data_IF_009354612803
#
_entry.id   IF_009354612803
#
_cell.length_a   1.000
_cell.length_b   1.000
_cell.length_c   1.000
_cell.angle_alpha   90.00
_cell.angle_beta   90.00
_cell.angle_gamma   90.00
#
_symmetry.space_group_name_H-M   'P 1'
#
loop_
_entity.id
_entity.type
_entity.pdbx_description
1 polymer ?
#
# COMPACT_ATOMS: atom_id res chain seq x y z
N UNK A 1 -9.86 32.70 21.88
CA UNK A 1 -10.45 34.35 21.24
C UNK A 1 -10.45 35.31 22.43
N UNK A 2 -10.03 36.82 22.30
CA UNK A 2 -9.91 37.61 23.79
C UNK A 2 -11.19 38.29 23.46
N UNK A 3 -11.19 37.94 25.46
CA UNK A 3 -12.10 38.71 25.90
C UNK A 3 -12.31 40.36 25.70
N UNK A 4 -12.97 40.71 24.70
CA UNK A 4 -13.57 41.99 24.69
C UNK A 4 -14.14 42.18 25.68
N UNK A 5 -13.85 42.61 27.11
CA UNK A 5 -14.50 43.45 28.68
C UNK A 5 -14.70 44.45 27.60
N UNK A 6 -15.97 44.87 27.76
CA UNK A 6 -16.99 46.41 27.46
C UNK A 6 -16.64 46.87 29.16
N UNK A 7 -16.72 48.37 28.41
CA UNK A 7 -16.03 48.94 29.86
C UNK A 7 -16.87 49.44 31.11
N UNK A 8 -16.87 48.29 31.94
CA UNK A 8 -17.59 48.19 32.78
C UNK A 8 -18.09 46.92 33.49
N UNK A 9 -17.29 45.80 32.51
CA UNK A 9 -17.68 44.51 32.76
C UNK A 9 -16.82 43.91 33.17
N UNK A 10 -16.62 42.09 33.83
CA UNK A 10 -15.99 41.51 33.91
C UNK A 10 -16.58 40.09 34.06
N UNK A 11 -15.90 39.33 33.65
CA UNK A 11 -16.31 37.82 33.82
C UNK A 11 -15.04 37.29 34.00
N UNK A 12 -15.18 36.27 35.43
CA UNK A 12 -13.92 35.25 35.78
C UNK A 12 -14.55 34.03 36.20
N UNK A 13 -13.73 33.46 36.56
CA UNK A 13 -13.78 32.22 37.52
C UNK A 13 -12.80 32.01 38.51
N UNK A 14 -13.78 31.41 39.82
CA UNK A 14 -13.23 31.50 41.76
C UNK A 14 -13.01 30.11 41.73
N UNK A 15 -13.16 30.04 42.30
CA UNK A 15 -12.95 28.42 43.22
C UNK A 15 -13.43 29.50 44.69
N UNK A 16 -14.84 28.92 45.29
CA UNK A 16 -15.64 28.61 46.76
C UNK A 16 -15.67 27.88 47.41
N UNK A 17 -14.88 27.53 48.47
CA UNK A 17 -14.76 26.57 49.79
C UNK A 17 -16.39 26.73 50.32
N UNK A 18 -17.68 26.19 50.02
CA UNK A 18 -18.61 25.75 50.98
C UNK A 18 -18.38 25.79 51.98
N UNK A 19 -19.22 26.10 53.52
CA UNK A 19 -19.28 25.78 54.77
C UNK A 19 -19.25 24.22 55.22
N UNK A 20 -19.55 23.46 54.27
CA UNK A 20 -18.96 21.67 54.29
C UNK A 20 -17.41 21.24 53.94
N UNK A 21 -16.68 22.51 53.39
CA UNK A 21 -15.15 22.54 53.15
C UNK A 21 -15.40 21.76 51.69
N UNK A 22 -16.70 21.66 50.65
CA UNK A 22 -16.08 21.25 49.53
C UNK A 22 -16.27 22.62 48.43
N UNK A 23 -15.17 22.70 47.39
CA UNK A 23 -14.52 23.18 46.78
C UNK A 23 -15.29 23.10 45.50
N UNK A 24 -16.27 24.39 45.22
CA UNK A 24 -16.90 24.40 44.03
C UNK A 24 -16.45 25.56 42.61
N UNK A 25 -16.29 25.20 41.59
CA UNK A 25 -15.33 26.53 40.65
C UNK A 25 -17.56 26.87 40.50
N UNK A 26 -16.89 28.35 40.27
CA UNK A 26 -18.24 29.16 40.25
C UNK A 26 -17.39 30.45 38.82
N UNK A 27 -18.19 30.69 38.23
CA UNK A 27 -18.59 31.92 36.91
C UNK A 27 -18.87 32.96 37.61
N UNK A 28 -18.14 34.24 38.01
CA UNK A 28 -18.66 35.42 38.33
C UNK A 28 -18.99 36.33 37.26
N UNK A 29 -19.74 36.78 36.63
CA UNK A 29 -20.19 38.27 35.93
C UNK A 29 -20.83 39.01 36.20
N UNK A 30 -19.93 39.87 36.17
CA UNK A 30 -19.94 41.43 36.90
C UNK A 30 -20.30 42.54 35.78
N UNK A 31 -21.20 43.76 36.21
CA UNK A 31 -21.37 44.73 35.70
C UNK A 31 -21.83 46.17 35.80
N UNK A 32 -21.35 46.57 35.86
CA UNK A 32 -21.92 48.11 36.51
C UNK A 32 -23.80 48.52 35.35
N UNK A 33 -24.39 49.05 36.62
CA UNK A 33 -25.41 49.62 36.30
C UNK A 33 -25.88 50.89 36.80
N UNK A 34 -26.40 52.06 35.97
CA UNK A 34 -26.83 53.38 36.67
C UNK A 34 -27.96 53.35 37.19
N UNK A 35 -28.60 53.54 38.30
CA UNK A 35 -29.94 53.59 38.48
C UNK A 35 -29.89 55.40 39.67
N UNK A 36 -31.18 56.18 39.71
CA UNK A 36 -31.32 57.14 39.97
C UNK A 36 -29.99 58.08 40.33
N UNK A 37 -29.04 58.31 39.32
CA UNK A 37 -27.58 58.82 39.79
C UNK A 37 -26.56 58.32 40.60
N UNK A 38 -27.24 56.43 41.06
CA UNK A 38 -26.12 56.10 41.58
C UNK A 38 -25.64 54.84 41.04
N UNK A 39 -24.31 54.18 40.86
CA UNK A 39 -23.72 52.76 40.33
C UNK A 39 -24.34 51.90 41.27
N UNK A 40 -24.71 50.69 40.64
CA UNK A 40 -24.67 49.54 41.42
C UNK A 40 -23.97 48.74 40.67
N UNK A 41 -23.32 47.34 40.81
CA UNK A 41 -22.76 46.44 40.42
C UNK A 41 -23.66 45.62 40.61
N UNK A 42 -24.25 45.12 39.73
CA UNK A 42 -24.77 43.93 39.37
C UNK A 42 -24.00 42.46 39.61
N UNK A 43 -24.21 41.49 40.10
CA UNK A 43 -22.88 40.38 39.99
C UNK A 43 -23.78 38.82 39.80
N UNK A 44 -23.96 38.13 39.23
CA UNK A 44 -24.54 36.92 38.80
C UNK A 44 -23.37 35.81 39.09
N UNK A 45 -23.37 35.15 39.78
CA UNK A 45 -22.97 34.11 40.28
C UNK A 45 -23.40 32.57 39.87
N UNK A 46 -22.56 31.76 38.97
CA UNK A 46 -23.04 30.60 38.86
C UNK A 46 -21.73 29.55 38.90
N UNK A 47 -22.63 28.60 39.77
CA UNK A 47 -21.91 27.17 39.62
C UNK A 47 -21.76 26.35 38.21
N UNK A 48 -20.39 26.07 38.38
CA UNK A 48 -19.59 25.82 36.81
C UNK A 48 -19.17 24.08 37.21
N UNK A 49 -19.75 23.56 38.25
CA UNK A 49 -19.37 21.80 38.70
C UNK A 49 -19.82 21.22 36.86
N UNK A 50 -20.71 21.02 36.66
CA UNK A 50 -21.14 20.29 35.37
C UNK A 50 -20.70 20.78 34.32
N UNK A 51 -20.51 22.01 33.73
CA UNK A 51 -19.66 22.35 33.00
C UNK A 51 -18.57 21.91 33.15
N UNK A 52 -17.51 22.14 33.91
CA UNK A 52 -16.18 21.51 33.75
C UNK A 52 -16.29 20.38 33.62
N UNK A 53 -17.14 19.44 34.52
CA UNK A 53 -16.41 17.49 34.56
C UNK A 53 -17.15 17.36 32.39
N UNK A 54 -18.18 17.92 32.16
CA UNK A 54 -18.30 17.50 30.88
C UNK A 54 -17.34 17.81 29.96
N UNK A 55 -16.77 19.28 29.85
CA UNK A 55 -15.61 19.61 29.43
C UNK A 55 -14.63 18.97 29.52
N UNK A 56 -14.12 18.30 30.57
CA UNK A 56 -13.16 17.34 31.24
C UNK A 56 -13.44 16.12 30.27
N UNK A 57 -14.74 15.53 29.78
CA UNK A 57 -15.43 14.08 29.40
C UNK A 57 -15.03 14.37 28.05
N UNK A 58 -15.32 15.36 27.23
CA UNK A 58 -15.08 15.63 26.00
C UNK A 58 -13.86 15.97 25.65
N UNK A 59 -12.90 16.66 26.56
CA UNK A 59 -11.65 17.09 26.00
C UNK A 59 -10.74 15.08 26.11
N UNK A 60 -10.89 14.21 27.05
CA UNK A 60 -11.03 12.97 27.24
C UNK A 60 -11.42 12.02 26.01
N UNK A 61 -12.53 12.55 25.68
CA UNK A 61 -13.01 11.66 24.35
C UNK A 61 -12.38 12.24 22.92
N UNK A 62 -12.18 13.21 22.95
CA UNK A 62 -11.55 13.98 21.60
C UNK A 62 -10.06 13.20 21.32
N UNK A 63 -9.37 13.34 22.69
CA UNK A 63 -7.85 12.57 22.40
C UNK A 63 -8.09 11.42 21.74
N UNK A 64 -9.17 10.43 22.97
CA UNK A 64 -9.06 9.34 22.32
C UNK A 64 -9.58 8.97 20.71
N UNK A 65 -10.47 9.63 20.06
CA UNK A 65 -11.05 9.98 18.81
C UNK A 65 -9.60 10.38 17.81
N UNK A 66 -8.99 11.11 18.26
CA UNK A 66 -7.63 11.83 17.89
C UNK A 66 -6.78 10.39 17.13
N UNK A 67 -6.34 9.48 18.66
CA UNK A 67 -5.44 8.24 18.84
C UNK A 67 -5.69 7.13 17.80
N UNK A 68 -7.54 6.95 18.00
CA UNK A 68 -8.00 5.87 17.03
C UNK A 68 -8.04 6.59 15.29
N UNK A 69 -8.14 7.81 14.76
CA UNK A 69 -8.36 8.21 13.71
C UNK A 69 -6.55 8.49 13.29
N UNK A 70 -6.00 8.32 14.14
CA UNK A 70 -4.34 8.21 13.88
C UNK A 70 -4.14 6.78 13.18
N UNK A 71 -4.41 5.74 14.10
CA UNK A 71 -4.13 4.67 13.43
C UNK A 71 -5.17 3.67 12.57
N UNK A 72 -6.23 4.86 12.25
CA UNK A 72 -7.56 4.07 11.19
C UNK A 72 -6.65 4.58 9.72
N UNK A 73 -5.91 5.90 10.12
CA UNK A 73 -4.73 5.95 8.84
C UNK A 73 -3.79 5.58 8.75
N UNK A 74 -2.97 5.09 9.35
CA UNK A 74 -1.46 4.38 9.52
C UNK A 74 -2.32 2.60 9.05
N UNK A 75 -3.53 2.34 8.94
CA UNK A 75 -3.78 1.14 8.48
C UNK A 75 -4.03 0.89 7.10
N UNK A 76 -5.36 2.08 7.11
CA UNK A 76 -5.54 2.13 5.35
C UNK A 76 -4.32 2.39 4.62
N UNK A 77 -3.13 3.20 4.99
CA UNK A 77 -2.26 3.40 4.25
C UNK A 77 -1.19 1.93 3.60
N UNK A 78 -1.19 1.53 4.98
CA UNK A 78 -0.57 -0.12 5.10
C UNK A 78 -1.59 -1.21 3.75
N UNK A 79 -3.14 -1.14 4.04
CA UNK A 79 -3.71 -1.65 3.29
C UNK A 79 -3.96 -1.42 2.07
N UNK A 80 -3.59 0.11 1.29
CA UNK A 80 -3.55 0.40 0.18
C UNK A 80 -2.30 0.35 -0.75
N UNK A 81 -0.89 0.56 0.18
CA UNK A 81 0.35 -0.13 -0.25
C UNK A 81 0.01 -2.00 -0.78
N UNK A 82 -0.44 -2.41 0.15
CA UNK A 82 -0.77 -3.94 -0.14
C UNK A 82 -1.89 -4.20 -0.88
N UNK A 83 -2.64 -3.12 -1.56
CA UNK A 83 -3.64 -3.92 -2.16
C UNK A 83 -3.11 -3.15 -3.89
N UNK A 84 -2.05 -2.08 -3.73
CA UNK A 84 -1.54 -1.59 -5.07
C UNK A 84 -0.20 -2.83 -5.48
N UNK A 85 -0.15 -3.24 -4.47
CA UNK A 85 0.71 -4.21 -4.87
C UNK A 85 0.27 -5.70 -5.24
N UNK A 86 -0.75 -6.25 -4.57
CA UNK A 86 -1.24 -7.30 -5.20
C UNK A 86 -2.14 -7.38 -6.31
N UNK A 87 -2.34 -5.84 -6.71
CA UNK A 87 -3.17 -5.52 -8.26
C UNK A 87 -2.06 -5.70 -9.27
N UNK A 88 -0.97 -5.20 -8.55
CA UNK A 88 0.47 -5.07 -10.09
C UNK A 88 0.74 -6.53 -10.32
N UNK A 89 1.02 -7.33 -9.14
CA UNK A 89 1.31 -8.69 -9.17
C UNK A 89 -0.05 -9.32 -9.96
N UNK A 90 -0.90 -9.19 -9.99
CA UNK A 90 -2.29 -10.13 -10.92
C UNK A 90 -1.86 -9.12 -12.33
N UNK A 91 -1.98 -8.30 -12.49
CA UNK A 91 -1.65 -7.48 -13.58
C UNK A 91 -0.44 -8.06 -14.34
N UNK A 92 0.77 -8.15 -13.80
CA UNK A 92 1.69 -9.02 -14.46
C UNK A 92 1.58 -10.58 -14.77
N UNK A 93 0.66 -11.06 -13.69
CA UNK A 93 0.60 -11.98 -13.91
C UNK A 93 -0.29 -12.91 -15.39
N UNK A 94 -0.86 -11.65 -14.99
CA UNK A 94 -2.32 -12.02 -16.50
C UNK A 94 -1.88 -11.79 -17.90
N UNK A 95 -0.82 -10.56 -18.05
CA UNK A 95 0.08 -10.55 -18.95
C UNK A 95 1.60 -10.97 -19.46
N UNK A 96 1.91 -11.62 -18.55
CA UNK A 96 2.66 -12.77 -18.59
C UNK A 96 1.99 -14.38 -19.19
N UNK A 97 0.67 -14.83 -18.52
CA UNK A 97 -0.03 -15.59 -19.25
C UNK A 97 -0.75 -15.33 -20.77
N UNK A 98 -0.87 -13.89 -20.89
CA UNK A 98 -1.71 -13.50 -22.29
C UNK A 98 0.06 -13.78 -23.66
N UNK A 99 0.80 -13.52 -22.92
CA UNK A 99 1.56 -13.92 -23.63
C UNK A 99 2.32 -14.88 -23.91
N UNK A 100 2.29 -15.77 -22.99
CA UNK A 100 3.03 -17.44 -22.92
C UNK A 100 1.81 -17.95 -23.80
N UNK A 101 0.32 -17.28 -24.00
CA UNK A 101 -0.45 -18.36 -24.70
C UNK A 101 -0.45 -17.82 -26.27
N UNK A 102 0.24 -16.62 -26.52
CA UNK A 102 0.76 -16.02 -27.92
C UNK A 102 1.84 -16.97 -28.41
N UNK A 103 2.60 -16.93 -27.40
CA UNK A 103 3.82 -17.61 -27.76
C UNK A 103 3.50 -19.23 -27.91
N UNK A 104 3.15 -19.78 -27.48
CA UNK A 104 2.90 -21.04 -27.52
C UNK A 104 1.71 -21.16 -29.04
N UNK A 105 0.73 -20.23 -29.22
CA UNK A 105 -0.31 -20.34 -30.28
C UNK A 105 0.84 -20.51 -31.85
N UNK A 106 1.57 -19.94 -31.61
CA UNK A 106 2.69 -19.72 -33.39
C UNK A 106 2.99 -21.03 -33.56
N UNK A 107 3.89 -21.44 -32.92
CA UNK A 107 4.35 -23.02 -32.83
C UNK A 107 3.39 -24.17 -33.25
N UNK A 108 2.78 -24.04 -32.20
CA UNK A 108 1.47 -24.79 -32.95
C UNK A 108 0.42 -24.80 -33.99
N UNK A 109 0.11 -23.69 -34.26
CA UNK A 109 -0.18 -23.27 -35.44
C UNK A 109 0.55 -23.91 -36.85
N UNK A 110 1.73 -23.46 -36.17
CA UNK A 110 2.83 -24.26 -37.46
C UNK A 110 2.84 -25.47 -37.54
N UNK A 111 2.33 -26.42 -36.17
CA UNK A 111 2.93 -27.91 -36.33
C UNK A 111 1.46 -28.30 -37.09
N UNK A 112 0.65 -27.47 -36.59
CA UNK A 112 -1.09 -28.40 -37.29
C UNK A 112 -1.06 -28.16 -38.80
N UNK A 113 -1.01 -27.12 -39.04
CA UNK A 113 -1.02 -26.27 -40.57
C UNK A 113 -0.20 -26.85 -41.30
N UNK A 114 1.01 -27.30 -41.18
CA UNK A 114 2.14 -27.86 -41.71
C UNK A 114 1.62 -29.76 -42.00
N UNK A 115 1.52 -30.18 -40.71
CA UNK A 115 0.84 -31.24 -40.93
C UNK A 115 -0.44 -31.68 -41.68
N UNK A 116 -1.22 -30.92 -41.88
CA UNK A 116 -2.51 -30.97 -42.51
C UNK A 116 -1.90 -30.82 -43.98
N UNK A 117 -1.07 -29.85 -44.25
CA UNK A 117 -0.62 -30.22 -45.70
C UNK A 117 0.32 -31.12 -46.23
N UNK A 118 1.21 -31.87 -45.02
CA UNK A 118 1.78 -33.29 -45.70
C UNK A 118 0.91 -34.39 -45.94
N UNK A 119 -1.14 -34.61 -45.83
CA UNK A 119 -1.88 -35.14 -46.14
C UNK A 119 -2.00 -35.11 -47.45
N UNK A 120 -1.85 -33.92 -48.27
CA UNK A 120 -1.66 -33.83 -49.53
C UNK A 120 -0.83 -34.87 -50.44
N UNK A 121 -1.31 -35.98 -50.85
CA UNK A 121 -0.78 -36.96 -52.00
C UNK A 121 0.28 -36.83 -53.10
N UNK A 122 0.01 -35.10 -53.58
CA UNK A 122 0.21 -34.43 -54.81
C UNK A 122 2.02 -34.07 -54.57
N UNK A 123 2.33 -34.01 -53.00
CA UNK A 123 3.57 -33.31 -52.80
C UNK A 123 4.82 -34.35 -53.52
N UNK A 124 5.54 -33.28 -53.50
CA UNK A 124 7.04 -33.67 -53.86
C UNK A 124 7.80 -33.69 -52.59
N UNK A 125 9.36 -34.80 -52.78
CA UNK A 125 9.82 -35.14 -51.56
C UNK A 125 10.18 -33.69 -51.06
N UNK A 126 10.78 -32.96 -51.81
CA UNK A 126 11.77 -31.75 -50.83
C UNK A 126 10.62 -30.86 -50.53
N UNK A 127 9.73 -30.56 -51.21
CA UNK A 127 8.54 -29.86 -49.58
C UNK A 127 8.06 -30.53 -48.67
N UNK A 128 8.31 -31.78 -49.15
CA UNK A 128 7.49 -32.91 -48.09
C UNK A 128 8.60 -32.74 -46.48
N UNK A 129 9.94 -32.64 -47.63
CA UNK A 129 10.94 -32.77 -45.90
C UNK A 129 10.87 -31.02 -45.51
N UNK A 130 10.68 -30.53 -46.34
CA UNK A 130 10.88 -28.80 -45.45
C UNK A 130 9.74 -28.66 -44.37
N UNK A 131 8.43 -29.24 -45.05
CA UNK A 131 7.56 -29.16 -43.79
C UNK A 131 7.54 -30.37 -42.58
N UNK A 132 7.98 -31.20 -42.75
CA UNK A 132 8.81 -31.94 -41.62
C UNK A 132 9.75 -31.30 -41.05
N UNK A 133 10.77 -30.22 -41.26
CA UNK A 133 11.69 -29.19 -41.00
C UNK A 133 11.21 -28.47 -40.22
N UNK A 134 9.58 -27.95 -40.69
CA UNK A 134 9.40 -26.86 -40.06
C UNK A 134 8.68 -27.24 -38.53
N UNK A 135 7.61 -28.48 -38.65
CA UNK A 135 7.20 -28.94 -37.79
C UNK A 135 8.00 -29.42 -36.58
N UNK A 136 9.06 -29.91 -36.82
CA UNK A 136 10.43 -30.00 -36.15
C UNK A 136 10.80 -28.92 -34.99
N UNK A 137 10.67 -27.93 -35.82
CA UNK A 137 11.42 -26.48 -35.93
C UNK A 137 10.29 -26.13 -33.97
N UNK A 138 8.92 -25.85 -34.82
CA UNK A 138 7.59 -25.70 -34.13
C UNK A 138 7.93 -26.62 -33.09
N UNK A 139 8.33 -27.64 -32.88
CA UNK A 139 7.96 -28.07 -31.63
C UNK A 139 9.39 -28.36 -30.93
N UNK A 140 10.39 -28.07 -31.33
CA UNK A 140 11.34 -27.35 -30.42
C UNK A 140 11.61 -26.35 -29.45
N UNK A 141 10.91 -25.16 -30.41
CA UNK A 141 10.75 -23.82 -30.19
C UNK A 141 9.14 -23.83 -29.13
N UNK A 142 8.53 -24.92 -29.09
CA UNK A 142 7.35 -25.12 -27.82
C UNK A 142 7.87 -25.22 -27.05
N UNK A 143 8.81 -26.37 -26.88
CA UNK A 143 9.79 -27.17 -25.41
C UNK A 143 10.83 -26.36 -24.96
N UNK A 144 10.88 -25.05 -25.62
CA UNK A 144 12.15 -24.41 -25.04
C UNK A 144 11.01 -23.43 -24.40
N UNK A 145 10.02 -22.70 -24.93
CA UNK A 145 8.30 -22.34 -23.96
C UNK A 145 8.26 -22.66 -22.56
N UNK A 146 7.99 -24.23 -22.64
CA UNK A 146 7.77 -24.88 -21.51
C UNK A 146 8.69 -24.48 -20.53
N UNK A 147 9.69 -24.80 -20.83
CA UNK A 147 11.03 -24.97 -20.18
C UNK A 147 11.19 -23.81 -19.46
N UNK A 148 10.78 -22.47 -20.09
CA UNK A 148 10.62 -20.95 -19.39
C UNK A 148 9.90 -21.05 -18.52
N UNK A 149 8.84 -21.58 -18.49
CA UNK A 149 7.62 -21.75 -17.72
C UNK A 149 7.79 -21.95 -16.54
N UNK A 150 8.32 -23.46 -16.85
CA UNK A 150 8.85 -24.21 -15.67
C UNK A 150 9.85 -23.72 -14.40
N UNK A 151 11.46 -22.90 -15.52
CA UNK A 151 12.18 -22.57 -14.92
C UNK A 151 11.57 -20.85 -14.08
N UNK A 152 10.58 -20.00 -14.30
CA UNK A 152 9.76 -19.13 -13.74
C UNK A 152 9.05 -19.86 -12.53
N UNK A 153 8.54 -20.63 -12.71
CA UNK A 153 7.64 -21.39 -11.61
C UNK A 153 8.48 -22.00 -10.64
N UNK A 154 9.52 -22.60 -10.70
CA UNK A 154 10.70 -22.89 -9.99
C UNK A 154 11.46 -21.26 -8.84
N UNK A 155 11.43 -20.42 -9.67
CA UNK A 155 11.89 -18.81 -9.09
C UNK A 155 10.76 -19.14 -8.15
N UNK A 156 9.53 -18.67 -8.75
CA UNK A 156 8.35 -18.30 -7.88
C UNK A 156 8.08 -18.72 -6.57
N UNK A 157 8.61 -20.23 -6.45
CA UNK A 157 8.17 -20.76 -5.46
C UNK A 157 9.29 -20.94 -4.65
N UNK A 158 10.47 -20.21 -4.89
CA UNK A 158 12.07 -20.15 -4.01
C UNK A 158 12.58 -21.39 -4.19
N UNK A 159 12.30 -23.02 -5.08
CA UNK A 159 13.02 -23.91 -5.59
C UNK A 159 14.14 -23.76 -5.78
N UNK A 160 14.50 -22.69 -6.72
CA UNK A 160 15.75 -22.30 -6.88
C UNK A 160 17.17 -22.96 -6.06
N UNK A 161 17.77 -23.84 -6.41
CA UNK A 161 18.73 -23.91 -5.05
C UNK A 161 20.03 -23.18 -6.22
N UNK A 162 20.56 -22.30 -5.94
CA UNK A 162 22.23 -21.74 -6.15
C UNK A 162 23.18 -22.94 -6.06
N UNK A 163 23.41 -23.77 -6.89
CA UNK A 163 24.56 -24.42 -7.17
C UNK A 163 25.69 -23.44 -7.15
N UNK A 164 26.16 -23.06 -6.34
CA UNK A 164 27.59 -22.24 -6.80
C UNK A 164 28.84 -24.13 -6.95
N UNK A 165 28.59 -24.07 -8.28
CA UNK A 165 29.69 -24.95 -9.03
C UNK A 165 30.94 -23.52 -9.18
N UNK A 166 32.25 -23.84 -8.64
CA UNK A 166 33.38 -23.25 -8.81
C UNK A 166 33.52 -23.43 -9.78
N UNK A 167 33.09 -22.54 -10.92
CA UNK A 167 34.22 -22.64 -12.11
C UNK A 167 35.57 -22.22 -11.88
N UNK A 168 36.15 -23.25 -11.58
CA UNK A 168 37.85 -23.16 -11.90
C UNK A 168 37.31 -22.80 -13.12
N UNK A 169 38.38 -21.04 -13.20
CA UNK A 169 38.84 -20.81 -14.39
C UNK A 169 40.81 -21.17 -14.13
N UNK A 170 40.62 -22.42 -15.44
CA UNK A 170 41.92 -23.07 -15.74
C UNK A 170 42.48 -22.03 -16.70
N UNK A 171 43.84 -21.10 -15.86
CA UNK A 171 44.52 -20.09 -16.62
C UNK A 171 45.81 -21.12 -17.39
N UNK A 172 45.01 -21.33 -18.26
CA UNK A 172 45.94 -21.84 -19.37
C UNK A 172 46.18 -20.87 -20.22
N UNK A 173 47.18 -20.26 -19.88
CA UNK A 173 48.31 -19.91 -20.74
C UNK A 173 49.69 -19.10 -20.18
N UNK A 174 50.03 -20.11 -19.93
CA UNK A 174 51.83 -19.88 -19.97
C UNK A 174 52.33 -19.64 -21.21
N UNK A 175 52.13 -18.93 -21.75
CA UNK A 175 53.04 -18.69 -22.89
C UNK A 175 54.36 -18.03 -22.69
N UNK A 176 55.39 -18.96 -22.88
CA UNK A 176 56.67 -19.24 -22.90
C UNK A 176 57.47 -18.25 -23.64
N UNK A 177 57.60 -16.73 -22.77
CA UNK A 177 58.37 -16.11 -23.19
C UNK A 177 60.01 -16.20 -22.98
N UNK A 178 60.73 -16.45 -24.20
CA UNK A 178 62.08 -17.53 -23.80
C UNK A 178 62.73 -15.74 -24.60
N UNK A 179 63.26 -15.23 -23.26
CA UNK A 179 64.48 -14.12 -23.54
C UNK A 179 65.50 -15.30 -23.70
N UNK A 180 66.07 -14.78 -25.05
CA UNK A 180 67.41 -15.37 -25.77
C UNK A 180 67.27 -16.11 -27.01
#
# INVERSE_FOLDING_TARGET
>A
MLNQDSPGEKNFEMEYTRKDGAVVPLNIYSRIINRNNSKFILTVTTDITDIKKYQKEILGKNKEIEFQNQEYRKLMDQLTIAKEKAEESDRLKSAFLANMSHEIRTPMNGIIGFADLLEDSSLDEEKRQQFLQVIKNSGLQLLSIINDIIDISKIETGQIKFSEEKSCCHRSSAGNLRFF
#
